data_IF_357557902853
#
_entry.id   IF_357557902853
#
_cell.length_a   1.000
_cell.length_b   1.000
_cell.length_c   1.000
_cell.angle_alpha   90.00
_cell.angle_beta   90.00
_cell.angle_gamma   90.00
#
_symmetry.space_group_name_H-M   'P 1'
#
loop_
_entity.id
_entity.type
_entity.pdbx_description
1 polymer ?
#
# COMPACT_ATOMS: atom_id res chain seq x y z
N UNK A 1 -6.91 -12.30 -15.04
CA UNK A 1 -7.33 -13.43 -14.27
C UNK A 1 -8.98 -12.91 -13.85
N UNK A 2 -9.23 -11.84 -13.83
CA UNK A 2 -10.37 -11.18 -13.02
C UNK A 2 -11.58 -12.07 -13.81
N UNK A 3 -11.73 -11.61 -15.50
CA UNK A 3 -13.26 -12.56 -15.68
C UNK A 3 -12.97 -13.73 -15.83
N UNK A 4 -12.02 -14.60 -15.49
CA UNK A 4 -11.72 -16.00 -15.37
C UNK A 4 -12.08 -16.62 -14.50
N UNK A 5 -12.15 -16.34 -12.87
CA UNK A 5 -12.32 -15.99 -11.73
C UNK A 5 -14.18 -16.17 -11.60
N UNK A 6 -14.20 -14.97 -12.40
CA UNK A 6 -16.25 -14.65 -11.67
C UNK A 6 -16.71 -15.79 -12.73
N UNK A 7 -16.01 -16.05 -14.05
CA UNK A 7 -16.71 -17.20 -14.97
C UNK A 7 -16.79 -18.70 -13.98
N UNK A 8 -15.68 -18.77 -13.38
CA UNK A 8 -15.60 -19.63 -12.90
C UNK A 8 -16.71 -20.45 -11.59
N UNK A 9 -16.67 -19.05 -10.72
CA UNK A 9 -18.01 -19.01 -9.92
C UNK A 9 -19.44 -19.33 -9.84
N UNK A 10 -19.56 -19.08 -11.36
CA UNK A 10 -21.01 -19.14 -11.99
C UNK A 10 -21.33 -20.36 -12.46
N UNK A 11 -20.34 -21.20 -12.52
CA UNK A 11 -21.12 -22.76 -13.16
C UNK A 11 -21.61 -23.73 -11.73
N UNK A 12 -22.07 -24.51 -12.60
CA UNK A 12 -23.11 -25.59 -11.64
C UNK A 12 -21.83 -26.51 -11.21
N UNK A 13 -20.91 -26.24 -11.28
CA UNK A 13 -19.75 -27.28 -10.16
C UNK A 13 -19.14 -26.57 -9.18
N UNK A 14 -19.24 -24.88 -9.73
CA UNK A 14 -18.54 -24.07 -8.54
C UNK A 14 -19.68 -23.72 -7.70
N UNK A 15 -21.17 -23.54 -7.54
CA UNK A 15 -22.28 -23.60 -6.70
C UNK A 15 -21.96 -24.83 -6.10
N UNK A 16 -21.83 -26.03 -6.38
CA UNK A 16 -21.33 -27.71 -5.96
C UNK A 16 -20.57 -27.40 -4.65
N UNK A 17 -19.61 -26.94 -5.23
CA UNK A 17 -18.14 -26.88 -4.35
C UNK A 17 -19.21 -25.54 -3.24
N UNK A 18 -19.50 -24.65 -3.16
CA UNK A 18 -19.85 -23.30 -2.13
C UNK A 18 -20.77 -23.86 -1.21
N UNK A 19 -22.02 -24.79 -1.61
CA UNK A 19 -22.65 -25.12 -0.98
C UNK A 19 -21.92 -26.21 -0.26
N UNK A 20 -21.28 -27.15 -0.72
CA UNK A 20 -20.22 -28.11 0.03
C UNK A 20 -19.69 -27.51 1.07
N UNK A 21 -19.12 -26.32 1.11
CA UNK A 21 -17.95 -25.81 1.97
C UNK A 21 -18.90 -24.55 2.97
N UNK A 22 -20.19 -24.41 2.63
CA UNK A 22 -20.86 -23.84 3.80
C UNK A 22 -21.84 -24.91 4.41
N UNK A 23 -21.65 -26.45 3.86
CA UNK A 23 -21.95 -27.39 5.16
C UNK A 23 -20.57 -27.84 6.03
N UNK A 24 -19.59 -27.90 5.37
CA UNK A 24 -18.46 -27.95 6.37
C UNK A 24 -18.10 -26.48 7.35
N UNK A 25 -18.16 -25.79 6.82
CA UNK A 25 -18.31 -24.50 7.54
C UNK A 25 -19.19 -24.68 8.75
N UNK A 26 -21.02 -25.35 8.70
CA UNK A 26 -21.74 -24.94 9.69
C UNK A 26 -21.37 -26.65 10.58
N UNK A 27 -20.66 -27.44 10.23
CA UNK A 27 -20.44 -28.53 10.72
C UNK A 27 -19.36 -29.39 10.01
N UNK A 28 -18.48 -29.04 10.81
CA UNK A 28 -16.96 -29.71 10.78
C UNK A 28 -16.69 -31.09 10.26
N UNK A 29 -17.76 -32.14 11.16
CA UNK A 29 -18.06 -33.46 11.01
C UNK A 29 -18.25 -33.94 9.70
N UNK A 30 -18.97 -33.31 8.30
CA UNK A 30 -18.50 -33.38 7.59
C UNK A 30 -17.80 -33.36 6.56
N UNK A 31 -16.69 -32.97 7.23
CA UNK A 31 -15.09 -33.14 6.81
C UNK A 31 -15.30 -34.95 6.44
N UNK A 32 -15.12 -35.32 7.20
CA UNK A 32 -15.30 -37.00 7.27
C UNK A 32 -16.00 -37.74 6.44
N UNK A 33 -17.11 -37.45 6.10
CA UNK A 33 -18.38 -37.90 5.44
C UNK A 33 -17.47 -37.80 4.31
N UNK A 34 -17.50 -36.15 3.60
CA UNK A 34 -16.54 -35.84 2.40
C UNK A 34 -15.73 -36.31 1.85
N UNK A 35 -14.84 -36.36 2.38
CA UNK A 35 -13.54 -36.63 2.31
C UNK A 35 -12.98 -37.35 1.02
N UNK A 36 -13.37 -38.37 0.19
CA UNK A 36 -13.15 -38.80 -0.94
C UNK A 36 -13.89 -37.74 -1.93
N UNK A 37 -14.79 -37.06 -2.07
CA UNK A 37 -15.14 -35.77 -2.58
C UNK A 37 -14.33 -34.33 -2.63
N UNK A 38 -13.91 -34.46 -1.29
CA UNK A 38 -13.07 -33.00 -1.61
C UNK A 38 -11.79 -33.46 -1.81
N UNK A 39 -10.86 -34.57 -1.67
CA UNK A 39 -9.61 -34.89 -2.37
C UNK A 39 -9.96 -35.35 -3.88
N UNK A 40 -11.36 -35.52 -3.95
CA UNK A 40 -11.30 -35.52 -5.72
C UNK A 40 -11.57 -34.16 -6.24
N UNK A 41 -12.10 -33.33 -5.56
CA UNK A 41 -12.08 -31.72 -6.05
C UNK A 41 -10.82 -31.17 -6.19
N UNK A 42 -9.79 -30.98 -5.22
CA UNK A 42 -8.83 -30.75 -4.71
C UNK A 42 -7.78 -31.35 -6.40
N UNK A 43 -7.92 -32.37 -6.70
CA UNK A 43 -6.83 -33.14 -7.85
C UNK A 43 -7.59 -32.51 -9.13
N UNK A 44 -8.88 -31.93 -8.81
CA UNK A 44 -9.46 -32.30 -10.49
C UNK A 44 -8.63 -31.09 -11.41
N UNK A 45 -8.47 -31.97 -13.02
CA UNK A 45 -8.21 -31.64 -13.89
C UNK A 45 -8.70 -30.41 -14.11
N UNK A 46 -9.62 -29.92 -13.83
CA UNK A 46 -10.10 -28.26 -14.54
C UNK A 46 -9.45 -27.35 -13.58
N UNK A 47 -8.78 -26.65 -14.00
CA UNK A 47 -8.41 -25.24 -13.30
C UNK A 47 -9.55 -24.52 -12.27
N UNK A 48 -10.53 -24.70 -13.91
CA UNK A 48 -11.73 -23.90 -12.56
C UNK A 48 -12.29 -24.34 -11.37
N UNK A 49 -12.13 -25.64 -11.31
CA UNK A 49 -12.63 -26.73 -10.00
C UNK A 49 -12.17 -26.53 -8.80
N UNK A 50 -10.42 -26.47 -9.39
CA UNK A 50 -9.38 -26.52 -8.33
C UNK A 50 -9.33 -25.02 -7.90
N UNK A 51 -9.35 -24.14 -8.31
CA UNK A 51 -9.78 -22.55 -8.23
C UNK A 51 -11.12 -22.74 -7.00
N UNK A 52 -12.06 -23.24 -7.71
CA UNK A 52 -13.47 -23.34 -6.69
C UNK A 52 -12.95 -24.02 -5.67
N UNK A 53 -12.24 -25.22 -5.17
CA UNK A 53 -11.67 -26.07 -4.33
C UNK A 53 -11.01 -25.12 -3.01
N UNK A 54 -10.17 -23.95 -3.72
CA UNK A 54 -9.70 -23.05 -2.62
C UNK A 54 -10.94 -22.63 -1.43
N UNK A 55 -12.22 -22.20 -1.89
CA UNK A 55 -12.90 -22.08 -0.46
C UNK A 55 -12.91 -23.16 0.19
N UNK A 56 -12.88 -24.21 -0.10
CA UNK A 56 -13.16 -25.40 0.95
C UNK A 56 -11.68 -25.89 1.51
N UNK A 57 -10.52 -25.55 0.97
CA UNK A 57 -9.08 -25.29 1.49
C UNK A 57 -9.05 -24.18 2.23
N UNK A 58 -9.73 -23.22 2.10
CA UNK A 58 -9.55 -22.14 2.91
C UNK A 58 -10.42 -22.43 4.08
N UNK A 59 -11.69 -22.98 4.35
CA UNK A 59 -12.07 -23.46 5.95
C UNK A 59 -11.44 -24.77 6.27
N UNK A 60 -11.08 -25.71 5.75
CA UNK A 60 -10.28 -26.80 6.38
C UNK A 60 -8.83 -26.30 6.80
N UNK A 61 -8.10 -25.40 6.02
CA UNK A 61 -7.03 -25.29 6.76
C UNK A 61 -7.03 -24.39 8.27
N UNK A 62 -8.06 -24.04 9.02
CA UNK A 62 -8.70 -23.67 10.40
C UNK A 62 -8.95 -24.91 10.68
N UNK A 63 -9.50 -26.13 10.10
CA UNK A 63 -9.87 -26.87 11.00
C UNK A 63 -9.15 -27.67 11.14
N UNK A 64 -8.16 -28.51 10.32
CA UNK A 64 -7.70 -29.66 9.86
C UNK A 64 -6.23 -29.40 8.87
N UNK A 65 -5.04 -28.41 9.77
CA UNK A 65 -3.71 -28.19 8.78
C UNK A 65 -3.42 -29.36 7.95
N UNK A 66 -3.01 -30.31 8.59
CA UNK A 66 -2.63 -31.55 7.85
C UNK A 66 -3.70 -32.35 7.12
N UNK A 67 -4.53 -32.08 6.88
CA UNK A 67 -5.61 -32.58 5.86
C UNK A 67 -5.34 -31.34 4.32
N UNK A 68 -5.69 -30.19 4.78
CA UNK A 68 -5.51 -29.01 4.23
C UNK A 68 -4.04 -28.58 3.51
N UNK A 69 -2.70 -29.03 4.15
CA UNK A 69 -1.76 -29.44 3.52
C UNK A 69 -1.97 -30.18 2.31
N UNK A 70 -2.29 -31.45 2.25
CA UNK A 70 -2.73 -32.90 1.34
C UNK A 70 -3.46 -31.99 0.15
N UNK A 71 -4.95 -31.29 0.63
CA UNK A 71 -5.59 -30.79 -0.34
C UNK A 71 -4.84 -29.57 -1.34
N UNK A 72 -3.68 -28.83 -0.66
CA UNK A 72 -3.15 -27.73 -0.78
C UNK A 72 -2.11 -28.37 -2.29
N UNK A 73 -1.73 -29.47 -1.99
CA UNK A 73 -0.62 -29.89 -3.13
C UNK A 73 -1.56 -30.34 -4.73
N UNK A 74 -2.54 -30.71 -4.40
CA UNK A 74 -3.54 -31.21 -5.62
C UNK A 74 -4.37 -29.57 -6.26
N UNK A 75 -4.59 -28.65 -5.34
CA UNK A 75 -5.03 -27.32 -5.75
C UNK A 75 -3.95 -27.00 -6.47
N UNK A 76 -3.13 -26.21 -5.64
CA UNK A 76 -1.85 -25.02 -5.89
C UNK A 76 -0.55 -25.65 -7.05
N UNK A 77 -1.32 -26.29 -8.45
CA UNK A 77 -0.48 -26.85 -9.36
C UNK A 77 -0.03 -25.48 -10.18
N UNK A 78 -0.28 -24.61 -10.24
CA UNK A 78 0.61 -23.73 -11.52
C UNK A 78 -0.61 -22.35 -10.45
N UNK A 79 0.57 -21.15 -11.23
CA UNK A 79 0.16 -19.79 -10.44
C UNK A 79 -0.92 -18.85 -10.63
N UNK A 80 -1.76 -19.71 -11.18
CA UNK A 80 -3.10 -19.19 -11.69
C UNK A 80 -3.55 -18.97 -10.13
N UNK A 81 -3.82 -20.14 -9.54
CA UNK A 81 -3.99 -20.15 -8.40
C UNK A 81 -4.00 -18.98 -7.36
N UNK A 82 -3.28 -18.73 -7.53
CA UNK A 82 -2.98 -17.44 -6.88
C UNK A 82 -4.04 -16.26 -7.27
N UNK A 83 -4.50 -16.19 -8.10
CA UNK A 83 -5.17 -15.12 -8.43
C UNK A 83 -6.78 -15.14 -7.85
N UNK A 84 -6.83 -16.23 -6.84
CA UNK A 84 -8.41 -16.50 -6.14
C UNK A 84 -7.75 -15.90 -4.59
N UNK A 85 -8.88 -15.01 -4.39
CA UNK A 85 -8.68 -13.68 -3.19
C UNK A 85 -8.53 -14.54 -1.79
N UNK A 86 -8.96 -15.81 -1.35
CA UNK A 86 -8.00 -16.45 -0.41
C UNK A 86 -6.04 -17.33 -0.18
N UNK A 87 -6.29 -17.14 -1.30
CA UNK A 87 -4.73 -17.78 -2.12
C UNK A 87 -3.84 -17.44 -1.27
N UNK A 88 -3.71 -15.64 -0.53
CA UNK A 88 -2.53 -15.43 -0.05
C UNK A 88 -2.39 -15.90 1.20
N UNK A 89 -3.39 -16.13 2.13
CA UNK A 89 -4.05 -16.40 3.74
C UNK A 89 -3.49 -18.12 3.46
N UNK A 90 -3.89 -18.87 2.47
CA UNK A 90 -3.54 -20.33 2.36
C UNK A 90 -1.84 -20.77 2.61
N UNK A 91 -1.34 -20.11 1.51
CA UNK A 91 -0.16 -20.03 1.04
C UNK A 91 0.80 -19.49 2.29
N UNK A 92 0.43 -18.55 2.75
CA UNK A 92 1.29 -17.61 3.75
C UNK A 92 1.47 -18.76 4.99
N UNK A 93 -0.06 -19.06 5.44
CA UNK A 93 -0.47 -20.59 6.47
C UNK A 93 0.55 -21.71 6.39
N UNK A 94 0.68 -22.03 5.33
CA UNK A 94 1.25 -22.67 4.67
C UNK A 94 2.72 -22.77 4.11
N UNK A 95 3.37 -21.82 4.53
CA UNK A 95 4.60 -21.28 3.55
C UNK A 95 5.83 -22.33 4.58
N UNK A 96 5.72 -22.26 5.89
CA UNK A 96 6.56 -23.14 6.77
C UNK A 96 6.81 -24.82 6.45
N UNK A 97 5.19 -25.22 5.77
CA UNK A 97 5.52 -26.84 5.59
C UNK A 97 5.37 -26.78 4.15
N UNK A 98 5.56 -26.10 3.34
CA UNK A 98 4.96 -26.19 1.64
C UNK A 98 6.32 -24.83 0.82
N UNK A 99 7.08 -24.53 1.68
CA UNK A 99 8.05 -23.54 1.11
C UNK A 99 8.68 -23.50 -0.04
N UNK A 100 9.28 -24.76 -0.93
CA UNK A 100 9.61 -24.89 -2.01
C UNK A 100 8.69 -24.64 -3.06
N UNK A 101 7.64 -25.24 -2.49
CA UNK A 101 6.41 -25.05 -3.65
C UNK A 101 5.65 -23.99 -3.56
N UNK A 102 5.68 -23.00 -2.63
CA UNK A 102 5.02 -21.97 -2.21
C UNK A 102 6.32 -20.73 -3.19
N UNK A 103 6.90 -20.80 -2.69
CA UNK A 103 8.20 -19.94 -3.31
C UNK A 103 8.23 -19.90 -5.05
N UNK A 104 8.16 -21.15 -5.21
CA UNK A 104 7.88 -21.42 -6.83
C UNK A 104 6.66 -20.35 -7.67
N UNK A 105 5.39 -21.10 -6.64
CA UNK A 105 4.42 -20.59 -7.44
C UNK A 105 4.55 -19.00 -7.24
N UNK A 106 5.02 -18.66 -6.37
CA UNK A 106 4.90 -17.09 -5.82
C UNK A 106 6.14 -16.15 -6.63
N UNK A 107 7.12 -16.81 -7.17
CA UNK A 107 8.13 -16.39 -8.12
C UNK A 107 7.49 -16.43 -9.79
N UNK A 108 7.01 -17.43 -10.40
CA UNK A 108 6.15 -17.44 -11.38
C UNK A 108 4.86 -16.88 -11.52
N UNK A 109 4.01 -15.97 -10.34
CA UNK A 109 3.17 -15.15 -10.23
C UNK A 109 4.36 -13.69 -10.71
N UNK A 110 5.20 -14.00 -9.96
CA UNK A 110 5.88 -12.05 -9.47
C UNK A 110 6.20 -11.75 -11.28
N UNK A 111 6.51 -12.47 -11.54
CA UNK A 111 7.15 -12.42 -13.13
C UNK A 111 6.06 -12.64 -14.20
N UNK A 112 4.88 -12.89 -13.83
CA UNK A 112 4.11 -13.04 -14.43
C UNK A 112 4.01 -11.41 -15.87
N UNK A 113 2.79 -11.52 -16.58
CA UNK A 113 2.31 -9.96 -16.95
C UNK A 113 0.80 -9.68 -16.63
N UNK A 114 0.39 -11.07 -15.71
CA UNK A 114 -1.29 -10.82 -15.25
C UNK A 114 -0.83 -9.61 -14.21
N UNK A 115 -1.64 -8.44 -14.30
CA UNK A 115 -1.61 -7.44 -13.12
C UNK A 115 -1.91 -8.20 -11.95
N UNK A 116 -2.99 -9.24 -11.80
CA UNK A 116 -3.82 -9.08 -10.74
C UNK A 116 -2.74 -10.98 -9.71
N UNK A 117 -2.22 -11.39 -10.97
CA UNK A 117 -0.89 -12.25 -9.90
C UNK A 117 0.13 -11.68 -9.92
N UNK A 118 0.36 -10.44 -10.19
CA UNK A 118 1.91 -9.76 -10.38
C UNK A 118 1.26 -9.02 -8.90
N UNK A 119 0.36 -8.59 -9.28
CA UNK A 119 0.05 -7.65 -7.51
C UNK A 119 -0.25 -8.78 -6.13
N UNK A 120 -1.18 -10.00 -6.26
CA UNK A 120 -0.95 -10.91 -4.89
C UNK A 120 0.28 -11.42 -4.54
N UNK A 121 1.29 -11.79 -5.52
CA UNK A 121 2.53 -12.42 -5.29
C UNK A 121 3.24 -11.29 -4.85
N UNK A 122 3.23 -9.88 -4.88
CA UNK A 122 4.48 -9.12 -5.06
C UNK A 122 4.08 -8.52 -3.34
N UNK A 123 2.55 -8.50 -3.04
CA UNK A 123 2.21 -8.63 -1.59
C UNK A 123 2.80 -9.40 -1.25
N UNK A 124 2.63 -10.87 -1.06
CA UNK A 124 2.83 -11.99 -0.36
C UNK A 124 4.07 -12.27 0.15
N UNK A 125 4.78 -12.04 -1.21
CA UNK A 125 6.62 -12.01 -1.09
C UNK A 125 6.88 -11.09 0.05
N UNK A 126 6.39 -9.80 -0.17
CA UNK A 126 6.92 -8.91 0.82
C UNK A 126 5.65 -9.06 2.43
N UNK A 127 5.30 -9.84 2.67
CA UNK A 127 4.98 -10.03 3.75
C UNK A 127 5.71 -11.32 4.32
N UNK A 128 6.07 -11.91 3.75
CA UNK A 128 7.02 -12.84 4.19
C UNK A 128 8.16 -12.46 4.25
N UNK A 129 8.59 -11.85 3.42
CA UNK A 129 10.26 -11.11 4.12
C UNK A 129 10.32 -10.21 5.30
N UNK A 130 8.63 -9.54 5.96
CA UNK A 130 8.79 -8.47 6.68
C UNK A 130 8.47 -9.80 7.71
N UNK A 131 8.00 -10.98 7.55
CA UNK A 131 7.84 -10.99 8.96
C UNK A 131 8.62 -12.50 8.86
N UNK A 132 9.35 -13.33 8.13
CA UNK A 132 9.91 -14.14 8.20
C UNK A 132 11.48 -14.06 7.96
N UNK A 133 11.79 -13.08 6.89
CA UNK A 133 13.06 -12.71 6.40
C UNK A 133 13.28 -13.26 5.20
N UNK A 134 12.32 -14.35 4.85
CA UNK A 134 12.53 -14.74 3.38
C UNK A 134 11.75 -13.88 2.35
N UNK A 135 13.01 -14.37 0.91
CA UNK A 135 12.97 -13.54 -0.27
C UNK A 135 13.21 -12.52 -0.33
N UNK A 136 14.29 -11.79 0.55
CA UNK A 136 14.69 -10.25 0.53
C UNK A 136 15.00 -10.17 -0.91
N UNK A 137 15.70 -11.06 -1.53
CA UNK A 137 16.48 -10.53 -2.55
C UNK A 137 15.02 -10.51 -3.74
N UNK A 138 14.05 -11.13 -3.73
CA UNK A 138 13.05 -11.09 -4.73
C UNK A 138 12.26 -9.65 -4.41
N UNK A 139 12.15 -8.98 -3.17
CA UNK A 139 11.88 -7.63 -2.27
C UNK A 139 12.20 -6.64 -3.60
N UNK A 140 13.69 -7.08 -3.06
CA UNK A 140 14.41 -5.19 -3.63
C UNK A 140 14.61 -5.39 -5.60
N UNK A 141 15.04 -6.51 -5.80
CA UNK A 141 14.73 -6.36 -7.44
C UNK A 141 13.58 -6.40 -8.05
N UNK A 142 12.04 -5.87 -7.52
CA UNK A 142 11.18 -5.80 -7.79
C UNK A 142 10.97 -4.25 -9.10
N UNK A 143 10.43 -4.70 -9.69
CA UNK A 143 10.32 -3.55 -11.43
C UNK A 143 8.45 -3.21 -11.44
N UNK A 144 8.58 -2.18 -12.29
CA UNK A 144 7.35 -2.60 -13.05
C UNK A 144 6.05 -2.06 -11.71
N UNK A 145 4.80 -3.30 -12.49
CA UNK A 145 3.95 -3.68 -12.03
C UNK A 145 4.10 -4.13 -10.29
N UNK A 146 4.82 -4.93 -10.18
CA UNK A 146 5.92 -5.29 -8.87
C UNK A 146 6.02 -4.72 -7.59
N UNK A 147 6.82 -3.48 -7.81
CA UNK A 147 6.85 -2.23 -7.17
C UNK A 147 5.40 -2.07 -6.58
N UNK A 148 4.34 -1.66 -6.82
CA UNK A 148 2.98 -0.92 -6.62
C UNK A 148 2.54 -2.69 -5.09
N UNK A 149 2.62 -3.48 -5.23
CA UNK A 149 2.14 -4.54 -4.47
C UNK A 149 3.28 -4.43 -2.94
N UNK A 150 4.71 -4.30 -3.45
CA UNK A 150 5.87 -4.26 -2.24
C UNK A 150 5.41 -2.97 -1.65
N UNK A 151 5.19 -1.95 -2.62
CA UNK A 151 5.01 -0.97 -1.66
C UNK A 151 3.59 -0.73 -0.95
N UNK A 152 2.72 -1.30 -1.64
CA UNK A 152 1.74 -1.12 -0.80
C UNK A 152 1.22 -2.22 0.28
N UNK A 153 2.24 -3.23 0.28
CA UNK A 153 2.36 -4.05 1.27
C UNK A 153 3.40 -3.52 2.78
N UNK A 154 4.36 -3.02 2.31
CA UNK A 154 5.07 -2.12 3.46
C UNK A 154 4.40 -1.13 3.85
N UNK A 155 3.52 -0.47 3.48
CA UNK A 155 2.52 0.66 4.04
C UNK A 155 1.78 0.01 4.65
N UNK A 156 1.29 -1.21 4.66
CA UNK A 156 0.18 -1.81 5.39
C UNK A 156 1.22 -2.12 6.75
N UNK A 157 2.31 -2.40 6.63
CA UNK A 157 3.01 -3.31 7.99
C UNK A 157 3.86 -1.69 8.58
N UNK A 158 3.23 -0.99 8.31
CA UNK A 158 3.79 0.47 8.96
C UNK A 158 3.08 0.80 10.26
N UNK A 159 1.79 0.19 10.05
CA UNK A 159 1.49 -0.21 11.35
C UNK A 159 1.41 -1.01 12.53
N UNK A 160 2.40 -1.83 12.31
CA UNK A 160 2.56 -2.80 13.22
C UNK A 160 4.20 -2.94 13.88
N UNK A 161 4.07 -2.78 14.97
CA UNK A 161 5.15 -2.71 15.75
C UNK A 161 6.05 -3.50 15.40
N UNK A 162 7.18 -3.68 15.07
CA UNK A 162 8.60 -4.31 15.04
C UNK A 162 8.68 -4.47 13.39
N UNK A 163 8.02 -3.63 12.44
CA UNK A 163 8.09 -4.27 10.66
C UNK A 163 8.59 -2.12 10.74
N UNK A 164 8.18 -1.70 11.48
CA UNK A 164 8.29 -0.07 10.67
C UNK A 164 9.55 0.13 10.21
N UNK A 165 10.75 0.15 10.52
CA UNK A 165 12.31 0.20 10.03
C UNK A 165 12.08 -0.52 8.59
N UNK A 166 11.99 -1.85 8.66
CA UNK A 166 11.83 -2.33 7.42
C UNK A 166 11.17 -1.84 6.15
N UNK A 167 9.84 -1.60 6.47
CA UNK A 167 8.59 -1.39 6.10
C UNK A 167 8.97 0.02 5.00
N UNK A 168 9.67 0.90 6.19
CA UNK A 168 10.12 2.30 5.54
C UNK A 168 11.90 2.19 4.26
N UNK A 169 12.23 1.56 4.76
CA UNK A 169 14.21 0.68 3.87
C UNK A 169 13.62 0.56 2.89
N UNK A 170 12.00 -0.65 2.47
CA UNK A 170 11.66 -0.85 1.37
C UNK A 170 11.11 0.10 0.31
N UNK A 171 10.39 1.11 1.40
CA UNK A 171 9.63 2.11 0.30
C UNK A 171 10.69 3.32 -0.24
N UNK A 172 11.73 3.34 0.73
CA UNK A 172 13.16 4.32 0.35
C UNK A 172 13.91 3.57 -1.01
N UNK A 173 14.15 2.44 -1.24
CA UNK A 173 14.57 1.52 -1.95
C UNK A 173 14.02 2.40 -3.18
N UNK A 174 12.67 2.29 -3.47
CA UNK A 174 11.89 2.61 -4.91
C UNK A 174 11.38 3.57 -4.98
N UNK A 175 11.87 4.73 -3.98
CA UNK A 175 11.27 6.42 -4.62
C UNK A 175 12.51 6.93 -5.28
N UNK A 176 13.47 6.30 -5.86
CA UNK A 176 14.43 6.67 -6.60
C UNK A 176 13.79 5.96 -7.73
N UNK A 177 12.80 4.89 -8.23
CA UNK A 177 12.84 4.09 -9.62
C UNK A 177 11.43 4.63 -10.22
N UNK A 178 11.45 5.25 -11.28
CA UNK A 178 10.59 5.67 -12.45
C UNK A 178 9.85 4.95 -12.27
N UNK A 179 8.36 4.49 -11.49
CA UNK A 179 7.44 3.37 -11.34
C UNK A 179 5.97 4.53 -11.16
N UNK A 180 5.48 4.50 -12.16
CA UNK A 180 3.66 5.22 -12.23
C UNK A 180 2.91 5.03 -11.12
N UNK A 181 2.88 3.52 -10.49
CA UNK A 181 1.69 3.46 -9.94
C UNK A 181 1.83 3.64 -8.51
N UNK A 182 3.04 4.59 -7.96
CA UNK A 182 3.35 4.74 -6.54
C UNK A 182 2.45 6.20 -6.14
N UNK A 183 2.21 7.16 -7.08
CA UNK A 183 1.75 8.02 -7.16
C UNK A 183 0.18 7.94 -5.87
N UNK A 184 -0.31 6.84 -5.99
CA UNK A 184 -1.75 6.18 -6.35
C UNK A 184 -1.51 5.80 -4.61
N UNK A 185 -0.26 5.37 -3.95
CA UNK A 185 -0.47 4.27 -2.50
C UNK A 185 0.30 5.34 -1.70
N UNK A 186 1.40 6.12 -2.06
CA UNK A 186 2.14 6.80 -1.02
C UNK A 186 1.53 7.96 -0.27
N UNK A 187 0.55 8.78 -0.76
CA UNK A 187 -0.62 9.98 -0.09
C UNK A 187 -1.12 9.11 1.01
N UNK A 188 -1.48 7.63 0.89
CA UNK A 188 -1.84 6.96 2.09
C UNK A 188 -0.90 6.72 3.57
N UNK A 189 0.58 7.45 3.27
CA UNK A 189 1.36 7.98 4.30
C UNK A 189 0.93 9.08 5.36
N UNK A 190 0.26 9.53 4.58
CA UNK A 190 -0.18 10.92 5.13
C UNK A 190 -1.06 10.81 5.80
N UNK A 191 -2.18 10.45 4.72
CA UNK A 191 -3.78 10.32 4.98
C UNK A 191 -4.31 9.36 5.84
N UNK A 192 -3.47 8.39 6.38
CA UNK A 192 -3.85 7.32 7.31
C UNK A 192 -2.76 8.10 8.62
N UNK A 193 -2.22 8.77 8.70
CA UNK A 193 -1.49 9.39 9.73
C UNK A 193 -0.21 8.49 10.25
N UNK A 194 0.40 7.54 9.30
CA UNK A 194 1.28 6.10 9.16
C UNK A 194 2.97 6.66 9.39
N UNK A 195 2.92 8.32 9.72
CA UNK A 195 4.81 8.98 9.84
C UNK A 195 4.57 9.54 10.66
N UNK A 196 5.29 9.66 11.27
CA UNK A 196 5.77 10.99 12.58
C UNK A 196 6.29 11.82 12.16
N UNK A 197 6.36 12.85 12.18
CA UNK A 197 6.54 14.10 11.17
C UNK A 197 8.55 14.10 12.15
N UNK A 198 7.97 14.08 13.55
CA UNK A 198 9.96 13.85 13.95
C UNK A 198 10.92 12.79 13.76
N UNK A 199 10.15 11.80 14.09
CA UNK A 199 11.22 10.86 13.74
C UNK A 199 11.17 10.27 12.30
N UNK A 200 10.02 10.68 11.54
CA UNK A 200 9.82 10.15 10.35
C UNK A 200 10.70 11.24 9.14
N UNK A 201 11.44 12.28 9.41
CA UNK A 201 11.91 13.80 9.19
C UNK A 201 12.45 13.25 7.74
N UNK A 202 13.44 12.41 7.58
CA UNK A 202 14.39 11.73 6.39
C UNK A 202 13.45 10.92 5.60
N UNK A 203 12.16 10.47 5.72
CA UNK A 203 11.77 9.20 5.07
C UNK A 203 10.90 10.47 4.20
N UNK A 204 9.93 11.53 4.89
CA UNK A 204 9.35 12.57 4.67
C UNK A 204 9.95 13.39 3.50
N UNK A 205 11.19 13.94 4.31
CA UNK A 205 12.40 14.58 2.71
C UNK A 205 12.18 13.90 1.77
N UNK A 206 12.79 12.31 1.92
CA UNK A 206 13.04 11.65 0.53
C UNK A 206 11.88 11.79 -0.06
N UNK A 207 10.46 11.32 0.34
CA UNK A 207 8.94 11.54 -0.53
C UNK A 207 8.78 13.23 -0.90
N UNK A 208 9.37 13.85 -0.30
CA UNK A 208 8.82 15.35 -0.95
C UNK A 208 9.70 15.77 -1.53
N UNK A 209 10.80 14.83 -1.86
CA UNK A 209 11.97 15.54 -2.79
C UNK A 209 12.10 14.36 -3.97
N UNK A 210 11.13 13.26 -3.78
CA UNK A 210 11.04 12.28 -5.21
C UNK A 210 10.25 12.71 -6.92
N UNK A 211 10.08 11.68 -7.42
CA UNK A 211 9.20 12.63 -8.44
C UNK A 211 8.01 12.19 -8.13
N UNK A 212 7.57 11.74 -7.27
CA UNK A 212 6.06 11.70 -6.88
C UNK A 212 5.29 12.89 -5.49
N UNK A 213 6.43 13.84 -5.54
CA UNK A 213 6.42 14.88 -4.80
C UNK A 213 4.79 15.94 -4.92
N UNK A 214 4.26 15.69 -5.92
CA UNK A 214 3.60 16.74 -6.19
C UNK A 214 2.26 16.90 -5.20
N UNK A 215 1.57 15.66 -5.55
CA UNK A 215 0.61 15.12 -4.67
C UNK A 215 0.84 15.45 -3.46
N UNK A 216 1.99 14.55 -2.88
CA UNK A 216 2.38 14.50 -1.49
C UNK A 216 2.46 15.69 -1.31
N UNK A 217 2.68 16.86 -1.32
CA UNK A 217 2.75 18.11 -0.53
C UNK A 217 1.35 18.63 -0.38
N UNK A 218 0.06 17.81 -0.70
CA UNK A 218 -1.22 18.15 -0.72
C UNK A 218 -1.63 17.64 0.77
N UNK A 219 -1.29 16.78 1.09
CA UNK A 219 -1.71 15.63 1.87
C UNK A 219 -0.42 15.78 3.16
N UNK A 220 0.94 16.20 3.12
CA UNK A 220 1.49 16.77 3.64
C UNK A 220 1.36 17.76 4.49
N UNK A 221 1.01 18.69 3.98
CA UNK A 221 0.07 20.11 4.64
C UNK A 221 -1.09 19.47 5.51
N UNK A 222 -1.80 18.73 4.59
CA UNK A 222 -3.01 18.41 5.72
C UNK A 222 -2.46 17.82 6.51
N UNK A 223 -1.87 16.75 6.48
CA UNK A 223 -1.28 16.29 8.56
C UNK A 223 -0.46 17.62 8.89
N UNK A 224 0.33 18.21 8.31
CA UNK A 224 0.71 19.15 9.34
C UNK A 224 -1.14 20.17 10.20
N UNK A 225 -1.59 20.33 9.32
CA UNK A 225 -2.49 21.16 10.20
C UNK A 225 -3.81 20.12 11.45
N UNK A 226 -2.97 19.21 11.29
CA UNK A 226 -3.67 18.18 12.18
C UNK A 226 -2.80 18.27 13.44
N UNK A 227 -1.71 19.26 13.63
CA UNK A 227 -0.60 18.81 14.74
C UNK A 227 -1.37 19.61 15.67
N UNK A 228 -0.78 19.26 16.76
CA UNK A 228 -1.24 20.52 17.99
C UNK A 228 -0.07 21.75 17.73
N UNK A 229 1.45 21.06 17.71
CA UNK A 229 2.01 22.17 17.35
C UNK A 229 3.04 22.13 16.38
N UNK A 230 3.26 23.26 15.41
CA UNK A 230 3.82 23.41 14.16
C UNK A 230 5.66 23.35 13.94
N UNK A 231 5.68 24.76 15.48
CA UNK A 231 7.08 24.73 15.69
C UNK A 231 8.18 23.93 15.51
N UNK A 232 8.14 22.73 15.71
CA UNK A 232 8.77 21.58 16.15
C UNK A 232 9.15 21.04 14.97
N UNK A 233 8.67 21.22 13.57
CA UNK A 233 8.27 21.09 12.07
C UNK A 233 8.90 21.96 11.76
N UNK A 234 9.34 22.78 12.47
CA UNK A 234 9.83 24.73 11.34
C UNK A 234 11.19 24.46 10.38
N UNK A 235 11.69 23.22 10.57
CA UNK A 235 12.72 23.14 9.46
C UNK A 235 12.31 21.99 7.88
N UNK A 236 11.58 21.38 8.66
CA UNK A 236 10.96 20.54 7.23
C UNK A 236 9.76 21.32 6.72
N UNK A 237 9.14 22.02 7.06
CA UNK A 237 8.16 22.77 6.79
C UNK A 237 8.98 23.96 5.72
N UNK A 238 9.51 24.86 6.45
CA UNK A 238 10.42 25.65 5.52
C UNK A 238 11.41 25.24 4.08
N UNK A 239 11.91 23.65 4.62
CA UNK A 239 12.47 23.15 3.04
C UNK A 239 11.54 23.01 2.51
N UNK A 240 10.41 21.69 2.56
CA UNK A 240 9.10 21.96 1.80
C UNK A 240 8.64 23.15 1.35
N UNK A 241 8.24 23.88 1.86
CA UNK A 241 7.34 25.42 1.29
C UNK A 241 8.36 26.10 0.27
N UNK A 242 9.40 26.50 0.29
CA UNK A 242 10.20 26.90 -0.69
C UNK A 242 10.64 26.11 -1.87
N UNK A 243 10.61 24.54 -1.65
CA UNK A 243 10.39 23.85 -3.03
C UNK A 243 8.63 24.28 -3.92
N UNK A 244 7.97 23.88 -2.91
CA UNK A 244 6.73 24.16 -3.12
C UNK A 244 6.56 25.27 -3.95
N UNK A 245 6.74 26.86 -4.10
CA UNK A 245 6.80 28.04 -3.71
C UNK A 245 7.73 27.74 -5.08
N UNK A 246 8.76 27.25 -5.35
CA UNK A 246 9.66 27.90 -6.08
C UNK A 246 9.20 27.95 -7.98
N UNK A 247 9.98 29.52 -8.46
CA UNK A 247 9.40 29.29 -9.86
C UNK A 247 9.64 28.46 -10.63
N UNK A 248 10.96 27.61 -10.13
CA UNK A 248 11.75 26.57 -11.05
C UNK A 248 10.28 25.04 -10.54
N UNK A 249 9.64 25.31 -10.17
CA UNK A 249 8.94 23.73 -9.81
C UNK A 249 7.73 24.52 -10.15
N UNK A 250 7.31 23.53 -11.33
CA UNK A 250 6.16 23.38 -11.61
C UNK A 250 5.52 22.13 -11.14
N UNK A 251 4.16 21.92 -10.78
CA UNK A 251 3.04 21.14 -9.92
C UNK A 251 2.45 20.33 -11.07
N UNK A 252 2.56 19.39 -11.45
CA UNK A 252 1.68 19.00 -12.45
C UNK A 252 0.48 18.16 -11.63
N UNK A 253 -0.58 19.05 -11.35
CA UNK A 253 -1.69 18.65 -10.00
C UNK A 253 -3.03 18.97 -11.42
N UNK A 254 -3.72 18.36 -11.10
CA UNK A 254 -5.29 19.05 -10.83
C UNK A 254 -5.87 19.96 -10.24
N UNK A 255 -6.79 21.09 -11.00
CA UNK A 255 -6.70 22.26 -9.61
C UNK A 255 -7.19 22.14 -8.57
N UNK A 256 -7.92 21.02 -8.09
CA UNK A 256 -8.17 20.99 -6.76
C UNK A 256 -7.20 21.49 -6.01
N UNK A 257 -6.18 20.22 -6.36
CA UNK A 257 -5.07 20.20 -5.41
C UNK A 257 -4.11 21.49 -5.28
N UNK A 258 -4.30 22.00 -6.36
CA UNK A 258 -3.43 23.36 -6.90
C UNK A 258 -4.12 24.15 -5.72
N UNK A 259 -4.85 24.42 -5.72
CA UNK A 259 -5.81 25.65 -4.76
C UNK A 259 -6.01 25.28 -2.84
N UNK A 260 -6.04 24.00 -2.79
CA UNK A 260 -5.76 23.23 -2.13
C UNK A 260 -4.37 23.72 -1.16
N UNK A 261 -3.15 23.38 -2.04
CA UNK A 261 -2.11 23.84 -1.35
C UNK A 261 -2.31 25.27 -1.42
N UNK A 262 -2.25 26.07 -1.81
CA UNK A 262 -2.25 27.56 -1.70
C UNK A 262 -3.03 27.90 0.11
N UNK A 263 -4.60 27.55 0.20
CA UNK A 263 -5.34 27.81 1.08
C UNK A 263 -4.21 27.06 2.20
N UNK A 264 -3.70 26.08 2.28
CA UNK A 264 -3.11 25.06 3.12
C UNK A 264 -1.49 26.27 3.75
N UNK A 265 -0.82 26.14 2.65
CA UNK A 265 0.34 27.30 2.83
C UNK A 265 0.61 28.55 3.42
N UNK A 266 -0.58 29.16 2.87
CA UNK A 266 -1.42 30.49 3.63
C UNK A 266 -1.26 30.76 4.87
N UNK A 267 -2.44 29.48 5.45
CA UNK A 267 -2.68 29.33 6.77
C UNK A 267 -1.87 28.99 7.76
N UNK A 268 -0.50 27.96 6.85
CA UNK A 268 0.38 27.86 7.99
C UNK A 268 1.42 28.76 7.92
N UNK A 269 1.62 29.68 7.16
CA UNK A 269 2.60 30.72 7.05
C UNK A 269 2.27 32.06 8.21
N UNK A 270 1.05 32.29 8.07
CA UNK A 270 0.41 33.21 8.90
C UNK A 270 0.44 32.49 10.41
N UNK A 271 0.16 31.31 10.70
CA UNK A 271 0.33 30.77 12.44
C UNK A 271 2.13 30.36 12.62
N UNK A 272 2.52 29.99 11.61
CA UNK A 272 4.36 30.43 12.09
C UNK A 272 4.53 31.82 12.44
N UNK A 273 4.33 32.91 11.47
CA UNK A 273 4.14 33.98 11.66
C UNK A 273 4.74 34.91 13.03
N UNK A 274 2.94 34.62 13.42
CA UNK A 274 2.32 35.07 14.71
C UNK A 274 2.63 34.04 15.89
N UNK A 275 3.01 33.19 16.01
CA UNK A 275 3.44 32.49 17.05
C UNK A 275 5.16 32.73 17.24
N UNK A 276 5.59 33.17 15.78
CA UNK A 276 7.51 33.51 16.36
C UNK A 276 7.55 35.22 15.93
N UNK A 277 6.87 36.02 16.54
CA UNK A 277 6.62 37.28 16.05
C UNK A 277 8.02 38.10 16.75
N UNK A 278 8.48 38.44 15.60
CA UNK A 278 9.59 39.16 16.45
C UNK A 278 11.15 38.36 16.53
N UNK A 279 11.11 37.38 16.26
CA UNK A 279 12.44 36.44 15.88
C UNK A 279 12.74 36.32 14.39
N UNK A 280 13.79 35.84 14.27
CA UNK A 280 14.29 35.14 12.68
C UNK A 280 13.05 34.37 11.71
N UNK A 281 12.36 33.30 12.36
CA UNK A 281 11.68 32.57 11.96
C UNK A 281 10.33 33.63 11.27
N UNK A 282 9.56 34.52 11.78
CA UNK A 282 8.34 35.43 11.57
C UNK A 282 9.23 36.13 10.35
N UNK A 283 10.50 36.43 10.25
CA UNK A 283 11.44 36.88 9.07
C UNK A 283 11.51 36.17 7.94
N UNK A 284 11.43 34.86 8.26
CA UNK A 284 11.70 33.39 7.03
C UNK A 284 10.06 33.60 6.43
N UNK A 285 8.71 33.57 7.45
CA UNK A 285 7.64 33.19 6.62
C UNK A 285 7.33 34.54 5.90
N UNK A 286 7.70 35.54 6.07
CA UNK A 286 7.49 36.35 5.45
C UNK A 286 8.36 36.68 4.03
N UNK A 287 9.57 36.09 3.86
CA UNK A 287 10.30 36.25 3.38
C UNK A 287 9.63 34.81 1.99
N UNK A 288 8.78 33.89 2.34
CA UNK A 288 7.94 32.82 1.71
C UNK A 288 6.86 33.42 1.53
N UNK A 289 6.23 34.18 2.24
CA UNK A 289 4.60 34.67 1.81
C UNK A 289 5.20 35.62 0.35
N UNK A 290 5.98 36.42 0.56
CA UNK A 290 6.64 37.24 -1.06
C UNK A 290 6.66 36.76 -2.16
N UNK A 291 7.89 35.41 -1.88
CA UNK A 291 8.09 34.48 -3.01
C UNK A 291 6.55 33.89 -3.42
N UNK A 292 5.56 33.61 -2.59
CA UNK A 292 4.36 33.21 -2.98
C UNK A 292 3.69 34.29 -3.90
N UNK A 293 3.56 35.54 -3.89
CA UNK A 293 3.08 36.68 -4.24
C UNK A 293 4.01 36.63 -5.44
N UNK A 294 5.40 36.89 -5.63
CA UNK A 294 6.25 37.03 -7.00
C UNK A 294 5.83 35.57 -7.57
N UNK A 295 5.52 34.88 -7.40
CA UNK A 295 5.23 33.43 -7.82
C UNK A 295 3.57 32.98 -8.79
N UNK A 296 2.91 34.54 -8.53
CA UNK A 296 1.50 33.99 -8.58
C UNK A 296 1.22 32.56 -7.95
N UNK A 297 1.56 32.18 -6.75
CA UNK A 297 1.27 31.43 -5.91
C UNK A 297 0.54 31.60 -5.04
N UNK A 298 -0.54 31.28 -5.03
CA UNK A 298 -1.55 31.90 -3.88
C UNK A 298 -2.75 32.39 -4.50
N UNK A 299 -4.04 32.74 -3.79
CA UNK A 299 -5.00 33.59 -4.00
C UNK A 299 -4.32 34.84 -3.12
N UNK A 300 -3.72 35.98 -3.68
CA UNK A 300 -3.29 37.03 -3.00
C UNK A 300 -4.48 37.70 -1.86
N UNK A 301 -5.98 37.30 -2.80
CA UNK A 301 -6.62 38.04 -1.98
C UNK A 301 -6.76 37.24 -0.22
N UNK A 302 -6.32 35.54 -0.44
CA UNK A 302 -6.85 35.49 0.56
C UNK A 302 -5.67 35.35 1.37
N UNK A 303 -4.24 35.52 1.53
CA UNK A 303 -3.34 36.59 1.86
C UNK A 303 -4.11 37.82 2.24
N UNK A 304 -4.53 38.56 1.61
CA UNK A 304 -5.03 39.51 2.03
C UNK A 304 -5.90 40.06 3.10
N UNK A 305 -6.90 38.64 2.53
CA UNK A 305 -8.10 38.87 3.76
C UNK A 305 -7.89 38.21 5.03
N UNK A 306 -6.68 37.23 5.50
CA UNK A 306 -5.84 36.75 6.24
C UNK A 306 -5.39 37.97 7.12
N UNK A 307 -4.41 38.84 6.30
CA UNK A 307 -4.13 40.20 6.92
C UNK A 307 -4.57 41.01 7.24
N UNK A 308 -5.81 41.15 6.48
CA UNK A 308 -6.55 42.23 6.82
C UNK A 308 -8.01 41.97 7.95
N UNK A 309 -8.20 40.88 8.75
CA UNK A 309 -9.26 40.28 9.37
C UNK A 309 -8.25 40.86 10.68
N UNK A 310 -6.80 41.26 11.18
CA UNK A 310 -6.86 41.54 12.76
C UNK A 310 -7.19 43.00 12.74
#
# INVERSE_FOLDING_TARGET
MENYLQQSYSTLRGHGIHALTKLIENSPTNISYFKNTIISLANDKTDYIRLNAIFLLYIILDLDKDFARELFRGIFTDEKMLAHWHSNYILYRLYEDEKEQIQCLLQLAFDSKDTLLVKNASCLITEIYLNKGDMESTVYSGSGLQVEGICQMAINYLKEKNHEDKSKKIILSYLGKNVTNLEKILPQLFWDDLLDIKEDKDLIFNLLTSEYRDKLYYYFLESLEKQESISEYENIIFETVCNIVSKTNKLKLEPYYYRRIEEYLSRLMMQLYDKHMGDDIADRCLNIIDQMFENEFGSSRTLIEALMNK
#
